data_IF_410044421225
#
_entry.id   IF_410044421225
#
_cell.length_a   1.000
_cell.length_b   1.000
_cell.length_c   1.000
_cell.angle_alpha   90.00
_cell.angle_beta   90.00
_cell.angle_gamma   90.00
#
_symmetry.space_group_name_H-M   'P 1'
#
loop_
_entity.id
_entity.type
_entity.pdbx_description
1 polymer ?
#
# COMPACT_ATOMS: atom_id res chain seq x y z
N UNK A 1 -31.56 57.69 -1.72
CA UNK A 1 -31.95 58.17 -0.67
C UNK A 1 -32.16 57.04 0.70
N UNK A 2 -31.15 57.26 1.66
CA UNK A 2 -31.98 56.44 2.92
C UNK A 2 -31.39 55.17 2.70
N UNK A 3 -30.48 54.86 3.49
CA UNK A 3 -29.83 54.53 4.78
C UNK A 3 -31.11 53.16 5.95
N UNK A 4 -30.40 52.57 6.95
CA UNK A 4 -29.01 52.16 6.97
C UNK A 4 -29.45 51.19 8.25
N UNK A 5 -28.85 50.16 8.59
CA UNK A 5 -28.66 48.93 10.24
C UNK A 5 -29.24 47.46 9.90
N UNK A 6 -28.00 46.78 10.00
CA UNK A 6 -26.63 46.51 11.05
C UNK A 6 -26.49 45.82 12.44
N UNK A 7 -26.39 44.46 12.11
CA UNK A 7 -26.21 43.89 13.40
C UNK A 7 -25.03 42.22 13.27
N UNK A 8 -24.20 42.58 13.48
CA UNK A 8 -23.00 41.03 13.27
C UNK A 8 -22.98 40.37 14.27
N UNK A 9 -22.25 38.89 14.23
CA UNK A 9 -21.65 38.57 16.00
C UNK A 9 -20.76 37.34 15.07
N UNK A 10 -20.01 36.30 15.04
CA UNK A 10 -18.58 36.44 14.73
C UNK A 10 -17.89 35.22 14.24
N UNK A 11 -16.55 35.54 13.46
CA UNK A 11 -15.65 34.60 13.57
C UNK A 11 -14.88 34.13 14.31
N UNK A 12 -14.25 32.72 14.69
CA UNK A 12 -13.28 32.19 15.35
C UNK A 12 -12.24 31.25 14.56
N UNK A 13 -11.25 32.02 14.84
CA UNK A 13 -10.01 31.62 14.34
C UNK A 13 -9.09 31.89 15.12
N UNK A 14 -8.89 30.77 15.37
CA UNK A 14 -7.18 30.24 16.04
C UNK A 14 -6.32 29.85 15.76
N UNK A 15 -5.17 31.10 15.86
CA UNK A 15 -3.41 30.77 15.55
C UNK A 15 -2.56 30.22 16.36
N UNK A 16 -1.81 29.52 16.43
CA UNK A 16 -0.81 28.47 17.17
C UNK A 16 0.56 29.35 17.35
N UNK A 17 1.13 29.69 18.46
CA UNK A 17 1.89 30.33 19.34
C UNK A 17 3.66 29.55 19.17
N UNK A 18 4.27 29.90 18.28
CA UNK A 18 5.71 29.64 18.65
C UNK A 18 6.08 30.19 19.54
N UNK A 19 7.13 29.43 20.53
CA UNK A 19 7.67 29.77 21.78
C UNK A 19 9.16 29.74 21.43
N UNK A 20 9.69 31.26 21.59
CA UNK A 20 11.14 31.64 21.25
C UNK A 20 11.07 31.79 22.86
N UNK A 21 12.92 31.52 23.26
CA UNK A 21 13.67 31.24 24.61
C UNK A 21 13.98 32.45 25.07
N UNK A 22 14.00 33.01 26.22
CA UNK A 22 14.58 34.08 27.15
C UNK A 22 14.79 33.35 28.58
N UNK A 23 16.10 33.68 29.52
CA UNK A 23 16.71 33.49 29.96
C UNK A 23 16.14 34.42 30.95
N UNK A 24 16.06 34.32 32.28
CA UNK A 24 16.40 36.00 33.32
C UNK A 24 16.47 34.83 34.70
N UNK A 25 17.73 35.29 35.11
CA UNK A 25 18.07 34.99 36.52
C UNK A 25 17.56 36.28 37.19
N UNK A 26 16.83 35.92 38.98
CA UNK A 26 16.50 36.80 39.48
C UNK A 26 16.58 36.88 40.82
N UNK A 27 17.33 36.96 41.66
CA UNK A 27 17.36 36.27 42.91
C UNK A 27 16.24 37.01 43.65
N UNK A 28 15.86 36.24 45.22
CA UNK A 28 15.24 37.18 46.37
C UNK A 28 15.53 35.98 47.87
N UNK A 29 16.42 36.53 48.06
CA UNK A 29 16.83 36.76 49.69
C UNK A 29 16.20 34.69 50.97
N UNK A 30 17.35 35.01 51.27
CA UNK A 30 17.78 33.83 52.47
C UNK A 30 16.88 34.48 54.01
N UNK A 31 16.54 32.86 54.34
CA UNK A 31 17.23 33.00 56.29
C UNK A 31 16.00 31.79 56.83
N UNK A 32 16.99 31.39 57.69
CA UNK A 32 17.82 29.41 57.81
C UNK A 32 16.93 28.70 58.85
N UNK A 33 16.86 27.42 58.73
CA UNK A 33 16.35 26.32 59.81
C UNK A 33 16.43 24.59 59.15
N UNK A 34 17.31 24.20 59.60
CA UNK A 34 17.41 23.06 59.89
C UNK A 34 17.47 21.38 58.71
N UNK A 35 17.92 20.48 59.08
CA UNK A 35 19.24 19.80 58.45
C UNK A 35 19.28 19.07 57.51
N UNK A 36 20.81 18.76 56.94
CA UNK A 36 20.98 17.72 55.66
C UNK A 36 20.20 16.35 56.27
N UNK A 37 20.04 15.95 54.98
CA UNK A 37 21.11 14.58 54.70
C UNK A 37 20.21 13.78 53.72
N UNK A 38 20.69 13.20 52.48
CA UNK A 38 20.48 12.36 51.31
C UNK A 38 20.00 12.82 49.87
N UNK A 39 21.74 13.41 49.39
CA UNK A 39 21.20 13.68 47.84
C UNK A 39 21.55 12.11 47.10
N UNK A 40 20.22 11.75 46.53
CA UNK A 40 20.46 10.49 45.82
C UNK A 40 20.65 11.01 44.82
N UNK A 41 21.68 10.71 44.42
CA UNK A 41 22.62 10.07 43.19
C UNK A 41 22.22 9.46 42.22
N UNK A 42 21.31 9.31 41.17
CA UNK A 42 21.04 8.75 40.20
C UNK A 42 22.50 8.04 39.20
N UNK A 43 22.11 6.70 40.28
CA UNK A 43 23.20 6.23 39.47
C UNK A 43 23.07 4.85 37.98
N UNK A 44 23.16 5.56 37.23
CA UNK A 44 22.51 4.59 35.90
C UNK A 44 23.80 3.35 36.01
N UNK A 45 23.14 2.01 36.02
CA UNK A 45 23.39 1.25 35.95
C UNK A 45 23.69 0.78 35.10
N UNK A 46 25.13 0.95 33.98
CA UNK A 46 25.37 0.10 33.04
C UNK A 46 26.35 -1.26 33.30
N UNK A 47 24.72 -2.35 33.17
CA UNK A 47 25.17 -3.69 33.23
C UNK A 47 26.22 -4.27 32.11
N UNK A 48 27.32 -4.74 32.13
CA UNK A 48 27.65 -5.59 31.13
C UNK A 48 27.47 -6.99 31.39
N UNK A 49 26.76 -7.30 30.13
CA UNK A 49 26.81 -8.64 30.05
C UNK A 49 28.15 -8.89 28.93
N UNK A 50 29.03 -10.43 29.37
CA UNK A 50 30.09 -10.40 28.66
C UNK A 50 29.40 -11.24 27.58
N UNK A 51 30.67 -11.91 26.85
CA UNK A 51 30.55 -11.91 25.42
C UNK A 51 30.62 -13.06 24.47
N UNK A 52 29.17 -13.17 23.69
CA UNK A 52 28.77 -14.38 22.82
C UNK A 52 29.60 -13.66 21.74
N UNK A 53 30.08 -13.99 21.00
CA UNK A 53 30.72 -13.09 19.96
C UNK A 53 29.65 -14.19 18.22
N UNK A 54 28.93 -13.49 18.21
CA UNK A 54 28.29 -13.38 16.58
C UNK A 54 28.71 -12.50 16.42
N UNK A 55 29.39 -12.89 15.15
CA UNK A 55 30.48 -12.11 13.94
C UNK A 55 29.22 -11.37 13.35
N UNK A 56 28.80 -10.27 14.02
CA UNK A 56 28.29 -9.23 12.90
C UNK A 56 28.63 -8.48 11.70
N UNK A 57 28.22 -8.76 10.39
CA UNK A 57 29.14 -8.06 9.31
C UNK A 57 29.40 -6.85 9.61
N UNK A 58 30.45 -5.94 9.62
CA UNK A 58 30.65 -4.62 9.64
C UNK A 58 29.44 -3.69 8.79
N UNK A 59 28.84 -3.05 9.52
CA UNK A 59 27.54 -2.31 8.38
C UNK A 59 28.89 -1.49 7.20
N UNK A 60 28.29 -1.56 6.62
CA UNK A 60 28.59 -0.57 5.09
C UNK A 60 28.67 0.92 5.80
N UNK A 61 29.74 1.87 5.14
CA UNK A 61 29.39 3.29 6.13
C UNK A 61 28.18 3.68 5.11
N UNK A 62 27.52 4.57 5.71
CA UNK A 62 26.34 5.27 5.30
C UNK A 62 26.98 6.28 3.85
N UNK A 63 26.41 6.00 2.71
CA UNK A 63 27.09 7.07 1.58
C UNK A 63 26.32 8.74 1.92
N UNK A 64 27.01 9.43 1.51
CA UNK A 64 26.81 11.02 2.00
C UNK A 64 25.72 11.07 1.46
N UNK A 65 24.67 12.30 2.33
CA UNK A 65 23.53 12.48 1.91
C UNK A 65 23.49 13.57 0.23
N UNK A 66 23.14 12.72 -0.75
CA UNK A 66 23.64 13.36 -2.32
C UNK A 66 22.26 14.08 -2.62
N UNK A 67 22.18 15.17 -2.16
CA UNK A 67 20.80 16.40 -2.55
C UNK A 67 20.81 16.28 -3.99
N UNK A 68 19.60 15.44 -4.86
CA UNK A 68 19.56 15.60 -6.44
C UNK A 68 19.84 14.01 -6.60
N UNK A 69 18.85 13.03 -6.49
CA UNK A 69 18.73 11.76 -6.48
C UNK A 69 17.28 11.48 -7.42
N UNK A 70 17.33 10.91 -8.19
CA UNK A 70 16.52 10.51 -8.92
C UNK A 70 15.93 9.06 -8.32
N UNK A 71 14.74 8.50 -8.64
CA UNK A 71 14.52 6.92 -9.01
C UNK A 71 13.52 6.31 -9.97
N UNK A 72 14.28 5.21 -10.59
CA UNK A 72 13.53 3.98 -11.52
C UNK A 72 13.59 2.85 -11.51
N UNK A 73 12.23 2.54 -11.86
CA UNK A 73 11.64 1.09 -11.64
C UNK A 73 12.73 -0.02 -12.86
N UNK A 74 13.51 -0.47 -12.62
CA UNK A 74 14.47 -1.33 -13.31
C UNK A 74 14.29 -2.93 -13.29
N UNK A 75 12.95 -3.40 -12.47
CA UNK A 75 12.72 -4.67 -12.59
C UNK A 75 11.21 -5.16 -11.80
N UNK A 76 10.73 -6.28 -12.30
CA UNK A 76 9.23 -6.80 -12.13
C UNK A 76 9.52 -7.73 -11.94
N UNK A 77 8.03 -8.68 -11.63
CA UNK A 77 7.63 -9.87 -10.92
C UNK A 77 6.91 -10.34 -10.39
N UNK A 78 6.08 -11.28 -10.37
CA UNK A 78 4.88 -11.67 -10.47
C UNK A 78 4.47 -13.22 -9.70
N UNK A 79 3.60 -13.56 -8.92
CA UNK A 79 3.65 -14.51 -8.54
C UNK A 79 2.25 -15.15 -8.42
N UNK A 80 1.26 -15.91 -8.32
CA UNK A 80 0.13 -16.76 -8.36
C UNK A 80 -0.20 -17.81 -7.90
N UNK A 81 -1.32 -17.75 -7.03
CA UNK A 81 -1.80 -19.15 -6.83
C UNK A 81 -1.77 -20.46 -7.66
N UNK A 82 -1.53 -21.44 -7.60
CA UNK A 82 -2.07 -22.84 -8.71
C UNK A 82 -3.59 -23.02 -8.98
N UNK A 83 -4.44 -23.22 -7.88
CA UNK A 83 -6.17 -22.94 -8.45
C UNK A 83 -6.64 -21.93 -8.71
N UNK A 84 -7.39 -22.15 -9.85
CA UNK A 84 -7.95 -21.05 -10.76
C UNK A 84 -9.49 -21.41 -10.85
N UNK A 85 -10.38 -20.70 -10.43
CA UNK A 85 -11.51 -20.48 -10.20
C UNK A 85 -12.21 -19.76 -11.38
N UNK A 86 -13.11 -20.82 -12.31
CA UNK A 86 -13.60 -19.76 -13.13
C UNK A 86 -15.00 -19.72 -12.85
N UNK A 87 -16.14 -18.96 -13.84
CA UNK A 87 -16.94 -18.48 -13.84
C UNK A 87 -18.09 -19.48 -13.68
N UNK A 88 -17.72 -20.48 -14.54
CA UNK A 88 -18.36 -22.34 -14.46
C UNK A 88 -18.33 -22.77 -13.24
N UNK A 89 -17.56 -22.81 -12.45
CA UNK A 89 -17.03 -23.17 -11.16
C UNK A 89 -17.99 -22.43 -9.97
N UNK A 90 -18.49 -20.75 -10.13
CA UNK A 90 -19.24 -20.20 -9.00
C UNK A 90 -20.42 -20.53 -9.28
N UNK A 91 -21.03 -20.72 -10.38
CA UNK A 91 -22.69 -21.44 -10.85
C UNK A 91 -22.83 -22.53 -10.43
N UNK A 92 -21.83 -23.46 -10.02
CA UNK A 92 -22.28 -24.62 -9.13
C UNK A 92 -22.56 -24.28 -7.70
N UNK A 93 -21.97 -23.12 -7.06
CA UNK A 93 -22.12 -22.70 -5.67
C UNK A 93 -22.77 -21.80 -5.28
N UNK A 94 -23.58 -20.99 -6.58
CA UNK A 94 -24.66 -19.40 -6.46
C UNK A 94 -24.96 -19.26 -7.73
N UNK A 95 -26.42 -18.58 -7.37
CA UNK A 95 -27.14 -18.68 -8.77
C UNK A 95 -26.81 -17.36 -9.95
N UNK A 96 -25.79 -17.85 -10.59
CA UNK A 96 -24.94 -16.63 -11.52
C UNK A 96 -24.47 -17.72 -12.65
N UNK A 97 -23.60 -16.97 -13.84
CA UNK A 97 -23.42 -17.05 -14.92
C UNK A 97 -21.82 -16.24 -15.48
N UNK A 98 -21.77 -17.36 -16.48
CA UNK A 98 -20.18 -16.77 -16.94
C UNK A 98 -20.80 -15.12 -17.75
N UNK A 99 -21.76 -15.43 -18.28
CA UNK A 99 -22.20 -14.25 -19.52
C UNK A 99 -22.77 -12.73 -18.09
N UNK A 100 -23.42 -13.52 -17.38
CA UNK A 100 -23.47 -12.54 -16.25
C UNK A 100 -22.41 -11.76 -15.70
N UNK A 101 -21.24 -12.85 -15.11
CA UNK A 101 -20.44 -11.97 -14.45
C UNK A 101 -19.24 -11.16 -15.57
N UNK A 102 -18.96 -11.65 -16.15
CA UNK A 102 -18.36 -10.99 -17.72
C UNK A 102 -18.99 -9.88 -18.16
N UNK A 103 -20.02 -9.94 -18.09
CA UNK A 103 -20.80 -8.43 -18.72
C UNK A 103 -20.71 -7.61 -17.56
N UNK A 104 -21.38 -7.58 -16.19
CA UNK A 104 -20.15 -7.14 -15.51
C UNK A 104 -19.15 -6.28 -15.07
N UNK A 105 -18.11 -7.37 -14.83
CA UNK A 105 -16.85 -6.83 -14.57
C UNK A 105 -16.04 -7.40 -14.92
N UNK A 106 -16.25 -8.16 -16.54
CA UNK A 106 -14.91 -8.44 -17.42
C UNK A 106 -13.98 -9.67 -16.95
N UNK A 107 -14.40 -10.15 -15.54
CA UNK A 107 -13.95 -11.44 -15.06
C UNK A 107 -14.18 -12.56 -15.39
N UNK A 108 -13.29 -13.59 -15.78
CA UNK A 108 -13.73 -14.80 -15.80
C UNK A 108 -12.90 -15.78 -15.01
N UNK A 109 -11.57 -15.71 -14.92
CA UNK A 109 -11.25 -16.50 -14.16
C UNK A 109 -10.66 -15.96 -12.46
N UNK A 110 -10.36 -16.29 -11.49
CA UNK A 110 -9.65 -15.71 -10.12
C UNK A 110 -8.98 -16.42 -9.57
N UNK A 111 -7.33 -16.43 -9.79
CA UNK A 111 -6.46 -17.29 -8.62
C UNK A 111 -6.76 -17.32 -7.61
N UNK A 112 -7.00 -18.56 -6.36
CA UNK A 112 -7.19 -18.40 -5.03
C UNK A 112 -5.84 -19.54 -4.01
N UNK A 113 -5.50 -18.71 -3.32
CA UNK A 113 -4.39 -19.85 -2.51
C UNK A 113 -5.22 -21.24 -2.24
N UNK A 114 -4.53 -22.27 -2.29
CA UNK A 114 -5.36 -23.73 -2.02
C UNK A 114 -3.97 -24.42 -1.27
N UNK A 115 -4.98 -25.18 -0.59
CA UNK A 115 -3.44 -26.37 0.34
C UNK A 115 -2.54 -25.85 0.98
N UNK A 116 -1.57 -25.85 0.57
CA UNK A 116 -0.24 -24.98 1.76
C UNK A 116 -0.03 -23.87 1.16
N UNK A 117 -0.19 -23.45 -0.15
CA UNK A 117 -0.10 -21.95 -0.40
C UNK A 117 -0.03 -20.78 -0.07
N UNK A 118 0.97 -19.75 0.97
CA UNK A 118 1.17 -18.52 1.44
C UNK A 118 1.14 -17.17 0.65
N UNK A 119 0.85 -16.17 1.49
CA UNK A 119 0.59 -15.01 0.70
C UNK A 119 2.25 -14.70 0.54
N UNK A 120 3.17 -15.02 1.67
CA UNK A 120 4.18 -15.06 2.00
C UNK A 120 4.91 -15.77 1.00
N UNK A 121 4.86 -17.28 0.19
CA UNK A 121 5.46 -17.74 -0.65
C UNK A 121 5.27 -16.98 -1.90
N UNK A 122 3.81 -16.57 -2.22
CA UNK A 122 3.81 -15.74 -3.49
C UNK A 122 5.02 -14.39 -3.12
N UNK A 123 4.71 -13.93 -2.50
CA UNK A 123 5.44 -12.72 -2.34
C UNK A 123 7.11 -12.36 -2.22
N UNK A 124 7.63 -13.74 -1.88
CA UNK A 124 9.14 -14.42 -2.07
C UNK A 124 9.24 -14.52 -3.37
N UNK A 125 8.27 -15.21 -4.18
CA UNK A 125 8.91 -15.52 -5.53
C UNK A 125 8.46 -13.99 -6.51
N UNK A 126 7.79 -13.35 -6.02
CA UNK A 126 7.35 -12.05 -7.01
C UNK A 126 8.75 -11.38 -6.91
N UNK A 127 9.18 -11.64 -5.35
CA UNK A 127 10.53 -10.29 -4.73
C UNK A 127 11.32 -11.60 -5.93
N UNK A 128 12.18 -12.29 -5.68
CA UNK A 128 12.93 -13.43 -6.34
C UNK A 128 13.18 -12.99 -8.20
N UNK A 129 11.68 -13.07 -8.75
CA UNK A 129 11.51 -12.96 -10.03
C UNK A 129 11.82 -11.27 -10.26
N UNK A 130 11.36 -10.12 -9.32
CA UNK A 130 11.92 -9.09 -9.76
C UNK A 130 13.38 -8.44 -9.81
N UNK A 131 14.37 -9.04 -8.73
CA UNK A 131 15.54 -8.58 -9.00
C UNK A 131 16.31 -9.66 -9.83
N UNK A 132 15.27 -11.05 -10.10
CA UNK A 132 16.29 -11.38 -11.53
C UNK A 132 16.36 -10.36 -12.62
N UNK A 133 15.15 -10.03 -12.99
CA UNK A 133 15.02 -8.93 -13.99
C UNK A 133 15.59 -7.78 -13.87
N UNK A 134 15.56 -7.20 -12.68
CA UNK A 134 16.53 -6.29 -12.32
C UNK A 134 17.92 -6.99 -12.92
N UNK A 135 18.40 -7.55 -12.71
CA UNK A 135 20.09 -8.32 -12.16
C UNK A 135 20.70 -7.80 -10.94
N UNK A 136 19.91 -7.56 -10.18
CA UNK A 136 20.17 -7.08 -8.44
C UNK A 136 20.27 -8.60 -7.67
N UNK A 137 21.93 -8.09 -7.02
CA UNK A 137 21.78 -9.13 -5.97
C UNK A 137 20.87 -8.65 -4.70
N UNK A 138 20.07 -10.36 -3.86
CA UNK A 138 19.33 -9.45 -2.89
C UNK A 138 20.15 -8.73 -1.41
N UNK A 139 21.84 -9.09 -1.73
CA UNK A 139 22.31 -8.15 -0.61
C UNK A 139 22.79 -7.02 -0.82
N UNK A 140 21.85 -6.43 -2.25
CA UNK A 140 22.11 -5.09 -2.37
C UNK A 140 20.48 -4.38 -2.38
N UNK A 141 20.11 -4.88 -1.98
CA UNK A 141 18.46 -4.37 -1.64
C UNK A 141 18.77 -3.82 0.27
N UNK A 142 17.93 -2.40 0.27
CA UNK A 142 18.47 -2.25 1.00
C UNK A 142 16.75 -1.82 2.22
N UNK A 143 15.82 -2.04 1.78
CA UNK A 143 14.64 -1.83 2.17
C UNK A 143 13.89 -3.10 1.77
N UNK A 144 12.76 -3.40 2.21
CA UNK A 144 11.59 -4.23 1.59
C UNK A 144 10.11 -3.72 1.91
N UNK A 145 9.33 -3.32 1.17
CA UNK A 145 7.67 -2.81 1.44
C UNK A 145 7.19 -3.70 1.17
N UNK A 146 6.02 -4.36 2.05
CA UNK A 146 5.16 -5.26 1.84
C UNK A 146 3.79 -4.27 2.01
N UNK A 147 3.11 -4.25 0.81
CA UNK A 147 1.95 -3.59 0.71
C UNK A 147 0.68 -4.76 0.52
N UNK A 148 0.50 -5.06 1.97
CA UNK A 148 -1.06 -6.16 2.09
C UNK A 148 -1.97 -5.66 3.12
N UNK A 149 -3.29 -5.84 2.74
CA UNK A 149 -4.37 -6.43 3.95
C UNK A 149 -4.76 -7.52 4.45
N UNK A 150 -3.60 -8.46 4.01
CA UNK A 150 -4.09 -9.99 4.40
C UNK A 150 -3.21 -10.45 4.45
N UNK A 151 -1.95 -9.82 5.63
CA UNK A 151 -0.97 -10.84 5.95
C UNK A 151 -1.32 -12.05 6.95
N UNK A 152 0.03 -13.11 6.41
CA UNK A 152 -0.38 -14.62 7.44
C UNK A 152 0.02 -14.13 8.75
N UNK A 153 0.87 -12.93 9.09
CA UNK A 153 0.77 -12.90 10.32
C UNK A 153 0.75 -11.38 10.77
N UNK A 154 -0.22 -10.87 11.71
CA UNK A 154 -0.70 -10.20 12.22
C UNK A 154 0.63 -8.50 12.46
N UNK A 155 1.69 -8.93 13.16
CA UNK A 155 2.93 -8.31 13.18
C UNK A 155 3.40 -7.96 11.84
N UNK A 156 2.96 -8.56 10.70
CA UNK A 156 3.46 -8.09 9.40
C UNK A 156 4.14 -9.41 8.71
N UNK A 157 4.54 -9.13 7.75
CA UNK A 157 4.99 -9.85 7.00
C UNK A 157 6.73 -9.56 5.98
N UNK A 158 6.75 -8.52 6.03
CA UNK A 158 8.11 -7.81 5.74
C UNK A 158 9.10 -8.44 6.13
N UNK A 159 9.68 -8.63 7.33
CA UNK A 159 10.71 -9.21 7.99
C UNK A 159 11.05 -10.66 7.66
N UNK A 160 10.06 -11.53 7.38
CA UNK A 160 10.27 -12.97 6.75
C UNK A 160 10.41 -12.81 5.68
N UNK A 161 9.44 -12.37 4.56
CA UNK A 161 9.71 -12.19 3.07
C UNK A 161 10.92 -11.66 2.95
N UNK A 162 11.90 -10.69 3.49
CA UNK A 162 13.36 -10.29 3.23
C UNK A 162 14.44 -11.47 3.22
N UNK A 163 13.50 -11.91 4.46
CA UNK A 163 15.13 -13.21 4.72
C UNK A 163 14.81 -14.32 3.57
N UNK A 164 13.35 -13.99 3.59
CA UNK A 164 13.28 -15.68 2.73
C UNK A 164 13.82 -15.07 1.12
N UNK A 165 13.85 -14.05 0.73
CA UNK A 165 14.26 -13.54 -0.80
C UNK A 165 15.70 -13.59 -0.42
N UNK A 166 16.29 -13.47 0.57
CA UNK A 166 17.41 -13.04 0.66
C UNK A 166 18.61 -11.88 1.30
N UNK A 167 17.25 -10.79 1.51
CA UNK A 167 17.92 -9.29 1.46
C UNK A 167 18.59 -9.00 3.06
N UNK A 168 19.89 -10.04 3.20
CA UNK A 168 20.06 -9.91 4.33
C UNK A 168 20.70 -8.50 5.06
N UNK A 169 20.97 -7.48 4.35
CA UNK A 169 21.37 -6.43 4.66
C UNK A 169 20.08 -5.38 4.92
N UNK A 170 18.74 -5.83 4.33
CA UNK A 170 17.41 -4.41 4.37
C UNK A 170 16.75 -4.66 5.36
N UNK A 171 16.34 -3.45 5.77
CA UNK A 171 14.49 -3.28 6.70
C UNK A 171 13.70 -3.64 6.16
N UNK A 172 12.67 -4.16 6.34
CA UNK A 172 11.24 -3.91 5.92
C UNK A 172 10.39 -3.91 6.68
N UNK A 173 9.16 -3.58 6.34
CA UNK A 173 8.16 -3.09 6.84
C UNK A 173 6.54 -2.98 6.03
N UNK A 174 5.42 -3.38 6.38
CA UNK A 174 4.25 -3.70 5.86
C UNK A 174 3.60 -2.43 5.43
N UNK A 175 2.96 -1.59 5.11
CA UNK A 175 2.20 -0.91 4.25
C UNK A 175 0.71 -1.73 3.84
N UNK A 176 -0.57 -1.30 4.92
CA UNK A 176 -1.97 -1.61 4.90
C UNK A 176 -2.64 -0.50 4.37
N UNK A 177 -2.91 -0.44 2.89
CA UNK A 177 -3.48 0.34 2.40
C UNK A 177 -4.71 0.02 1.43
N UNK A 178 -5.30 -1.21 1.55
CA UNK A 178 -5.65 -1.80 0.53
C UNK A 178 -5.12 -1.79 -1.20
N UNK A 179 -6.29 -2.03 -1.81
CA UNK A 179 -6.01 -1.81 -2.93
C UNK A 179 -4.99 -0.72 -3.85
N UNK A 180 -4.89 -0.07 -2.89
CA UNK A 180 -4.03 1.36 -3.28
C UNK A 180 -2.85 1.37 -2.58
N UNK A 181 -2.52 0.16 -1.59
CA UNK A 181 -1.26 -0.34 -1.18
C UNK A 181 0.18 0.07 -1.79
N UNK A 182 0.07 -0.54 -3.17
CA UNK A 182 1.30 -0.64 -4.25
C UNK A 182 1.55 0.51 -4.80
N UNK A 183 0.74 1.46 -4.94
CA UNK A 183 0.89 2.89 -5.24
C UNK A 183 1.74 3.52 -4.17
N UNK A 184 0.88 3.82 -2.84
CA UNK A 184 1.22 4.07 -1.87
C UNK A 184 3.40 3.45 -1.70
N UNK A 185 3.27 2.40 -1.73
CA UNK A 185 4.64 1.99 -1.29
C UNK A 185 5.24 2.20 -2.92
N UNK A 186 4.72 2.50 -3.72
CA UNK A 186 5.77 3.04 -4.76
C UNK A 186 6.04 4.67 -4.56
N UNK A 187 5.31 5.65 -3.54
CA UNK A 187 5.48 6.62 -4.16
C UNK A 187 6.29 6.50 -2.32
N UNK A 188 6.34 5.82 -1.32
CA UNK A 188 7.25 5.95 -0.66
C UNK A 188 8.52 5.31 -0.50
N UNK A 189 8.75 4.63 -1.27
CA UNK A 189 9.91 4.11 -1.56
C UNK A 189 10.76 5.00 -2.62
N UNK A 190 10.16 5.86 -3.77
CA UNK A 190 11.19 6.97 -4.08
C UNK A 190 11.11 7.87 -2.52
N UNK A 191 10.37 8.22 -1.95
CA UNK A 191 10.59 9.38 -0.68
C UNK A 191 11.58 8.74 -0.12
N UNK A 192 12.29 7.70 -0.01
CA UNK A 192 13.31 6.92 1.01
C UNK A 192 14.38 6.90 -0.05
N UNK A 193 14.71 6.63 -1.05
CA UNK A 193 15.55 6.99 -2.22
C UNK A 193 16.35 8.49 -2.30
N UNK A 194 15.02 9.41 -2.58
CA UNK A 194 15.17 11.12 -2.57
C UNK A 194 15.95 11.20 -0.83
N UNK A 195 15.53 10.70 -0.25
CA UNK A 195 15.83 11.24 1.13
C UNK A 195 17.17 10.98 1.26
N UNK A 196 17.98 10.07 0.70
CA UNK A 196 19.63 9.59 0.64
C UNK A 196 19.69 8.51 1.51
N UNK A 197 20.94 7.94 1.29
CA UNK A 197 21.31 6.14 2.36
C UNK A 197 20.61 4.91 1.83
N UNK A 198 19.69 5.21 0.66
CA UNK A 198 18.51 4.01 0.57
C UNK A 198 18.83 4.31 -1.25
N UNK A 199 19.35 3.53 -1.98
CA UNK A 199 19.72 3.18 -3.39
C UNK A 199 18.41 1.77 -3.74
N UNK A 200 18.54 0.41 -3.16
CA UNK A 200 17.48 -0.30 -3.50
C UNK A 200 16.39 -0.48 -3.23
N UNK A 201 15.04 -0.29 -3.45
CA UNK A 201 13.94 -0.66 -2.13
C UNK A 201 12.92 -1.50 -3.85
N UNK A 202 12.87 -2.86 -2.91
CA UNK A 202 11.85 -3.92 -3.38
C UNK A 202 10.32 -4.01 -2.94
N UNK A 203 9.48 -3.23 -4.30
CA UNK A 203 7.69 -3.03 -3.36
C UNK A 203 7.22 -4.55 -3.91
N UNK A 204 6.60 -5.21 -2.77
CA UNK A 204 5.90 -6.33 -3.12
C UNK A 204 4.39 -5.83 -2.55
N UNK A 205 3.39 -5.76 -3.87
CA UNK A 205 1.87 -5.81 -3.62
C UNK A 205 1.50 -7.11 -3.59
N UNK A 206 0.62 -7.22 -2.42
CA UNK A 206 0.18 -8.86 -2.39
C UNK A 206 -1.15 -8.92 -1.77
N UNK A 207 -1.74 -9.60 -2.17
CA UNK A 207 -3.26 -10.15 -1.13
C UNK A 207 -3.82 -11.03 -1.17
N UNK A 208 -4.51 -11.85 -0.17
CA UNK A 208 -4.83 -12.83 -0.89
C UNK A 208 -6.62 -12.93 0.02
N UNK A 209 -7.20 -12.05 -1.00
CA UNK A 209 -8.60 -11.65 -0.49
C UNK A 209 -9.63 -12.51 -0.43
N UNK A 210 -9.28 -13.52 -1.31
CA UNK A 210 -10.09 -14.72 -1.25
C UNK A 210 -10.50 -15.30 0.73
N UNK A 211 -10.18 -15.30 1.69
CA UNK A 211 -10.11 -15.78 2.67
C UNK A 211 -10.89 -15.05 3.79
N UNK A 212 -11.42 -13.82 3.00
CA UNK A 212 -12.00 -12.65 3.61
C UNK A 212 -13.36 -12.55 2.71
N UNK A 213 -13.72 -13.48 1.71
CA UNK A 213 -15.19 -13.39 1.08
C UNK A 213 -15.96 -14.51 1.34
N UNK A 214 -17.26 -14.06 1.30
CA UNK A 214 -18.37 -15.01 1.54
C UNK A 214 -18.52 -15.35 0.60
N UNK A 215 -18.35 -16.63 0.06
CA UNK A 215 -18.72 -17.76 -1.46
C UNK A 215 -20.11 -17.56 -1.62
N UNK A 216 -20.81 -17.45 -0.16
CA UNK A 216 -22.12 -17.71 -1.01
C UNK A 216 -22.51 -16.20 -1.70
N UNK A 217 -22.39 -15.31 -1.06
CA UNK A 217 -23.08 -13.87 -1.67
C UNK A 217 -22.23 -13.98 -2.63
N UNK A 218 -22.93 -13.52 -3.58
CA UNK A 218 -23.05 -13.67 -5.28
C UNK A 218 -22.63 -11.84 -5.34
N UNK A 219 -22.63 -11.08 -4.83
CA UNK A 219 -22.68 -9.78 -4.70
C UNK A 219 -20.74 -8.93 -4.58
N UNK A 220 -20.31 -10.40 -3.87
CA UNK A 220 -18.57 -9.74 -3.43
C UNK A 220 -17.98 -11.26 -4.18
N UNK A 221 -18.18 -12.80 -3.88
CA UNK A 221 -17.80 -13.94 -4.42
C UNK A 221 -16.96 -14.14 -5.98
N UNK A 222 -17.53 -13.04 -7.00
CA UNK A 222 -17.46 -13.03 -7.86
C UNK A 222 -16.01 -11.76 -8.47
N UNK A 223 -15.39 -11.46 -7.33
CA UNK A 223 -14.88 -10.29 -7.86
C UNK A 223 -13.29 -10.62 -7.42
N UNK A 224 -12.94 -11.60 -6.20
CA UNK A 224 -11.06 -11.53 -5.85
C UNK A 224 -10.66 -12.54 -6.02
N UNK A 225 -9.74 -12.18 -6.16
CA UNK A 225 -8.59 -13.15 -6.72
C UNK A 225 -7.32 -12.82 -5.63
N UNK A 226 -6.47 -13.80 -5.54
CA UNK A 226 -5.13 -13.84 -4.70
C UNK A 226 -4.03 -13.68 -5.59
N UNK A 227 -3.05 -12.66 -5.06
CA UNK A 227 -1.44 -12.41 -6.09
C UNK A 227 -0.38 -11.75 -5.44
N UNK A 228 1.04 -12.23 -5.59
CA UNK A 228 1.77 -11.35 -5.50
C UNK A 228 2.45 -10.47 -6.73
N UNK A 229 2.53 -9.31 -6.48
CA UNK A 229 3.92 -8.52 -7.47
C UNK A 229 4.72 -7.80 -6.78
N UNK A 230 5.48 -7.52 -7.83
CA UNK A 230 6.62 -6.84 -7.42
C UNK A 230 7.42 -5.86 -8.11
N UNK A 231 7.78 -5.07 -7.96
CA UNK A 231 8.78 -4.06 -8.46
C UNK A 231 10.27 -3.23 -7.85
N UNK A 232 11.10 -3.63 -8.58
CA UNK A 232 12.52 -2.93 -7.70
C UNK A 232 12.67 -1.27 -8.45
N UNK A 233 12.58 -0.90 -6.86
CA UNK A 233 13.06 0.56 -7.75
C UNK A 233 14.48 1.11 -7.34
N UNK A 234 15.34 1.54 -8.05
CA UNK A 234 16.68 1.77 -7.74
C UNK A 234 16.75 3.40 -7.79
N UNK A 235 17.59 4.02 -7.03
CA UNK A 235 18.61 5.15 -7.25
C UNK A 235 18.88 5.36 -8.40
N UNK A 236 18.91 6.64 -9.24
CA UNK A 236 19.81 7.04 -10.18
C UNK A 236 19.59 8.67 -10.23
N UNK A 237 20.67 9.50 -11.01
CA UNK A 237 20.31 10.62 -11.30
C UNK A 237 19.35 11.60 -11.06
N UNK A 238 19.43 13.01 -10.97
CA UNK A 238 17.64 13.70 -11.01
C UNK A 238 17.12 13.75 -12.44
N UNK A 239 17.75 14.03 -13.45
CA UNK A 239 17.79 14.07 -15.13
C UNK A 239 17.09 12.45 -15.44
N UNK A 240 17.34 11.14 -14.38
CA UNK A 240 16.69 10.28 -15.30
C UNK A 240 15.79 9.58 -14.37
N UNK A 241 14.70 10.79 -13.59
CA UNK A 241 14.19 10.43 -12.15
C UNK A 241 12.81 9.81 -12.80
N UNK A 242 12.39 8.53 -12.87
CA UNK A 242 11.48 7.49 -12.84
C UNK A 242 9.78 7.91 -12.65
N UNK A 243 10.33 8.81 -11.38
CA UNK A 243 8.62 9.56 -10.53
C UNK A 243 8.55 10.64 -11.24
N UNK A 244 8.21 10.65 -12.18
CA UNK A 244 7.54 12.08 -12.40
C UNK A 244 6.25 12.81 -12.11
N UNK A 245 5.03 12.26 -11.21
CA UNK A 245 4.64 12.80 -10.46
C UNK A 245 3.58 11.77 -10.06
N UNK A 246 2.65 12.63 -8.93
CA UNK A 246 1.81 12.05 -7.90
C UNK A 246 0.85 12.34 -7.55
N UNK A 247 -0.14 11.89 -6.76
CA UNK A 247 -1.09 12.35 -6.38
C UNK A 247 -1.84 11.25 -5.47
N UNK A 248 -2.00 11.46 -3.99
CA UNK A 248 -2.83 10.46 -2.80
C UNK A 248 -3.75 11.41 -1.83
N UNK A 249 -4.76 10.79 -1.79
CA UNK A 249 -5.82 11.36 -1.13
C UNK A 249 -6.58 10.01 -0.39
N UNK A 250 -7.21 10.71 0.85
CA UNK A 250 -7.81 9.42 1.77
C UNK A 250 -9.53 10.40 2.15
N UNK A 251 -10.15 9.38 2.36
CA UNK A 251 -11.83 9.68 2.90
C UNK A 251 -12.49 8.70 3.89
N UNK A 252 -12.39 9.19 5.32
CA UNK A 252 -12.68 7.86 6.11
C UNK A 252 -13.93 7.58 6.18
N UNK A 253 -14.85 8.69 5.07
CA UNK A 253 -16.30 8.51 5.42
C UNK A 253 -16.89 7.47 4.50
N UNK A 254 -15.94 6.98 4.12
CA UNK A 254 -16.42 6.03 2.76
C UNK A 254 -16.30 4.51 3.19
N UNK A 255 -15.57 4.50 4.32
CA UNK A 255 -15.63 3.34 5.20
C UNK A 255 -16.62 2.11 4.99
N UNK A 256 -17.60 2.85 5.56
CA UNK A 256 -18.92 2.12 5.28
C UNK A 256 -19.82 1.45 4.16
N UNK A 257 -18.94 1.94 2.83
CA UNK A 257 -19.26 1.37 1.52
C UNK A 257 -18.05 0.48 1.09
N UNK A 258 -16.84 0.00 1.89
CA UNK A 258 -16.16 -1.32 1.41
C UNK A 258 -15.52 -1.09 2.76
N UNK A 259 -15.55 -2.31 3.38
CA UNK A 259 -14.29 -2.85 4.76
C UNK A 259 -14.52 -4.29 4.85
N UNK A 260 -13.99 -4.55 5.91
CA UNK A 260 -13.78 -6.20 6.22
C UNK A 260 -14.05 -5.55 7.76
N UNK A 261 -14.98 -5.80 8.82
CA UNK A 261 -14.84 -5.23 10.04
C UNK A 261 -14.86 -6.44 10.79
N UNK A 262 -14.68 -5.77 12.09
CA UNK A 262 -14.13 -7.00 13.17
C UNK A 262 -15.56 -7.57 13.49
N UNK A 263 -15.00 -9.09 13.47
CA UNK A 263 -15.76 -9.93 14.03
C UNK A 263 -16.38 -10.26 15.49
N UNK A 264 -17.83 -10.00 15.30
CA UNK A 264 -18.11 -10.21 17.00
C UNK A 264 -18.55 -11.64 17.45
N UNK A 265 -17.36 -12.47 17.54
CA UNK A 265 -18.16 -13.86 17.53
C UNK A 265 -18.16 -13.71 19.75
N UNK A 266 -19.70 -14.08 19.70
CA UNK A 266 -19.86 -14.00 21.11
C UNK A 266 -18.87 -15.19 21.52
N UNK A 267 -18.41 -14.70 22.44
CA UNK A 267 -17.23 -16.18 23.37
C UNK A 267 -18.40 -16.81 24.13
N UNK A 268 -18.30 -18.04 23.77
CA UNK A 268 -19.25 -19.33 24.82
C UNK A 268 -19.07 -19.21 26.45
N UNK A 269 -18.27 -18.14 26.75
CA UNK A 269 -17.98 -18.23 28.30
C UNK A 269 -19.14 -17.13 29.11
N UNK A 270 -19.96 -17.63 28.91
CA UNK A 270 -21.31 -16.50 29.52
C UNK A 270 -21.28 -17.68 30.63
N UNK A 271 -20.53 -18.20 31.51
CA UNK A 271 -20.63 -19.25 32.62
C UNK A 271 -19.76 -19.53 33.45
N UNK A 272 -18.96 -18.45 33.97
CA UNK A 272 -17.77 -18.27 34.89
C UNK A 272 -18.58 -17.23 36.06
N UNK A 273 -18.20 -17.26 37.37
CA UNK A 273 -18.11 -16.04 38.35
C UNK A 273 -17.08 -14.92 37.90
N UNK A 274 -16.26 -14.93 36.78
CA UNK A 274 -15.39 -14.61 36.47
C UNK A 274 -15.66 -12.89 36.72
N UNK A 275 -14.20 -11.91 35.67
CA UNK A 275 -14.93 -10.74 35.80
C UNK A 275 -15.31 -10.71 34.55
N UNK A 276 -16.26 -9.80 35.04
CA UNK A 276 -17.18 -9.61 33.90
C UNK A 276 -16.11 -8.83 32.34
N UNK A 277 -16.41 -9.29 30.65
CA UNK A 277 -15.59 -9.31 29.67
C UNK A 277 -14.26 -9.83 30.15
N UNK A 278 -13.73 -10.67 30.56
CA UNK A 278 -12.50 -11.27 30.56
C UNK A 278 -12.73 -12.90 30.05
N UNK A 279 -12.07 -13.76 29.73
CA UNK A 279 -11.03 -12.92 28.76
C UNK A 279 -11.02 -12.42 27.58
N UNK A 280 -10.77 -10.98 26.92
CA UNK A 280 -10.46 -10.22 26.03
C UNK A 280 -11.05 -10.78 25.13
N UNK A 281 -12.14 -10.11 24.31
CA UNK A 281 -12.73 -10.74 22.99
C UNK A 281 -11.61 -11.15 21.84
N UNK A 282 -11.86 -12.37 20.96
CA UNK A 282 -10.48 -12.90 20.57
C UNK A 282 -10.77 -11.54 18.99
N UNK A 283 -9.47 -11.10 18.41
CA UNK A 283 -9.69 -10.04 17.57
C UNK A 283 -9.53 -11.15 16.35
N UNK A 284 -10.77 -11.14 15.18
CA UNK A 284 -11.09 -11.49 13.84
C UNK A 284 -12.20 -10.78 13.34
N UNK A 285 -11.54 -11.33 11.81
CA UNK A 285 -12.24 -10.43 10.77
C UNK A 285 -13.31 -11.14 10.36
N UNK A 286 -14.38 -10.57 9.83
CA UNK A 286 -15.35 -11.14 9.11
C UNK A 286 -15.02 -10.83 7.55
N UNK A 287 -16.81 -11.54 7.17
CA UNK A 287 -16.25 -11.23 5.42
C UNK A 287 -16.30 -9.97 4.84
N UNK A 288 -15.80 -9.33 3.22
CA UNK A 288 -15.86 -8.03 3.15
C UNK A 288 -17.37 -7.60 2.69
N UNK A 289 -17.48 -6.43 3.35
CA UNK A 289 -18.78 -6.00 2.69
C UNK A 289 -18.55 -4.69 1.73
N UNK A 290 -19.15 -4.84 0.98
CA UNK A 290 -19.20 -3.73 -0.06
C UNK A 290 -20.39 -2.85 -0.34
N UNK A 291 -20.66 -2.04 -0.75
CA UNK A 291 -21.68 -0.80 -1.56
C UNK A 291 -21.07 -0.79 -3.14
N UNK A 292 -21.01 -2.17 -3.86
CA UNK A 292 -20.62 -1.57 -5.02
C UNK A 292 -20.95 -0.59 -6.35
N UNK A 293 -21.77 -0.23 -5.84
CA UNK A 293 -22.36 1.24 -6.15
C UNK A 293 -22.03 2.59 -6.26
N UNK A 294 -21.32 2.91 -4.73
CA UNK A 294 -21.08 3.73 -4.02
C UNK A 294 -19.66 3.85 -4.27
N UNK A 295 -18.81 2.70 -4.27
CA UNK A 295 -17.59 2.18 -4.97
C UNK A 295 -17.21 2.94 -6.04
N UNK A 296 -18.08 2.01 -7.32
CA UNK A 296 -17.87 2.66 -8.60
C UNK A 296 -18.05 3.80 -8.76
N UNK A 297 -19.29 4.57 -8.23
CA UNK A 297 -19.33 6.32 -8.25
C UNK A 297 -18.46 6.90 -7.68
N UNK A 298 -17.81 6.41 -6.60
CA UNK A 298 -16.34 6.79 -6.25
C UNK A 298 -14.97 6.71 -7.45
N UNK A 299 -15.09 5.79 -7.54
CA UNK A 299 -13.99 5.12 -8.75
C UNK A 299 -13.80 6.30 -9.92
N UNK A 300 -14.94 6.49 -10.47
CA UNK A 300 -14.92 6.64 -11.92
C UNK A 300 -14.91 8.64 -11.80
N UNK A 301 -15.36 9.01 -10.23
CA UNK A 301 -15.46 10.54 -10.21
C UNK A 301 -13.91 10.76 -9.90
N UNK A 302 -13.12 10.06 -8.96
CA UNK A 302 -12.22 10.35 -8.10
C UNK A 302 -10.70 10.10 -8.96
N UNK A 303 -10.47 8.92 -9.37
CA UNK A 303 -9.29 8.59 -10.28
C UNK A 303 -9.07 9.18 -11.61
N UNK A 304 -10.01 9.63 -12.40
CA UNK A 304 -9.35 10.40 -13.25
C UNK A 304 -9.34 11.68 -12.70
N UNK A 305 -9.65 12.28 -11.91
CA UNK A 305 -8.94 13.78 -11.15
C UNK A 305 -7.87 13.36 -10.57
N UNK A 306 -7.79 12.36 -10.03
CA UNK A 306 -6.44 11.96 -9.27
C UNK A 306 -5.14 11.66 -10.42
N UNK A 307 -5.33 11.04 -11.46
CA UNK A 307 -4.85 11.08 -12.70
C UNK A 307 -3.88 12.04 -13.65
N UNK A 308 -5.19 13.16 -13.31
CA UNK A 308 -5.12 14.47 -14.57
C UNK A 308 -3.48 15.41 -13.10
N UNK A 309 -4.41 15.27 -11.66
CA UNK A 309 -3.41 16.17 -11.17
C UNK A 309 -1.82 15.37 -11.28
N UNK A 310 -1.36 14.36 -11.17
CA UNK A 310 -0.35 13.71 -11.15
C UNK A 310 0.21 14.31 -12.26
N UNK A 311 -0.70 13.85 -13.73
CA UNK A 311 -0.33 14.46 -14.85
C UNK A 311 0.10 16.37 -14.64
N UNK A 312 -0.09 16.85 -14.20
CA UNK A 312 -0.39 18.30 -14.23
C UNK A 312 1.10 18.49 -13.28
N UNK A 313 0.98 17.38 -12.08
CA UNK A 313 2.81 17.88 -11.58
C UNK A 313 3.69 17.27 -12.27
N UNK A 314 3.76 16.27 -13.14
CA UNK A 314 4.71 15.89 -14.19
C UNK A 314 4.82 16.79 -15.06
N UNK A 315 3.95 17.96 -15.74
CA UNK A 315 3.72 18.78 -16.76
C UNK A 315 3.52 17.95 -18.15
N UNK A 316 2.39 17.10 -17.96
CA UNK A 316 2.27 16.15 -19.17
C UNK A 316 0.57 16.28 -19.33
N UNK A 317 0.69 16.13 -20.53
CA UNK A 317 -1.23 15.79 -21.14
C UNK A 317 -1.38 14.47 -21.01
N UNK A 318 -2.80 13.75 -21.31
CA UNK A 318 -3.12 12.32 -21.34
C UNK A 318 -2.48 11.68 -22.52
N UNK A 319 -2.61 12.53 -23.62
CA UNK A 319 -1.98 12.26 -25.12
C UNK A 319 -1.16 11.52 -24.65
N UNK A 320 0.55 12.15 -23.87
CA UNK A 320 1.36 11.63 -23.44
C UNK A 320 1.92 10.32 -23.03
N UNK A 321 0.83 9.75 -22.31
CA UNK A 321 1.38 8.57 -21.90
C UNK A 321 0.97 7.69 -22.80
N UNK A 322 2.08 6.25 -22.68
CA UNK A 322 1.88 4.98 -23.60
C UNK A 322 0.94 4.29 -23.04
N UNK A 323 0.85 4.60 -21.67
CA UNK A 323 0.03 3.08 -20.84
C UNK A 323 -0.66 3.44 -19.59
N UNK A 324 -1.97 3.51 -19.54
CA UNK A 324 -2.35 3.15 -18.58
C UNK A 324 -3.30 2.11 -17.57
N UNK A 325 -2.73 2.16 -16.88
CA UNK A 325 -2.00 0.94 -15.79
C UNK A 325 -3.23 0.69 -14.12
N UNK A 326 -4.28 0.67 -14.16
CA UNK A 326 -5.76 0.75 -13.20
C UNK A 326 -5.03 -0.31 -12.51
N UNK A 327 -5.58 -0.21 -10.84
CA UNK A 327 -5.85 -0.86 -9.97
C UNK A 327 -7.16 -2.07 -10.67
N UNK A 328 -6.71 -3.11 -10.67
CA UNK A 328 -7.79 -4.36 -11.55
C UNK A 328 -8.99 -4.70 -10.55
N UNK A 329 -10.13 -3.49 -10.66
CA UNK A 329 -10.96 -3.69 -9.72
C UNK A 329 -12.10 -4.40 -10.19
N UNK A 330 -12.53 -4.25 -11.78
CA UNK A 330 -13.76 -4.13 -12.44
C UNK A 330 -13.42 -3.31 -13.67
N UNK A 331 -13.43 -4.25 -15.10
CA UNK A 331 -12.82 -3.60 -16.15
C UNK A 331 -14.04 -2.46 -16.60
N UNK A 332 -15.65 -2.14 -16.24
CA UNK A 332 -16.25 -0.85 -16.67
C UNK A 332 -15.49 0.53 -15.71
N UNK A 333 -14.64 0.31 -14.33
CA UNK A 333 -14.46 1.01 -13.92
C UNK A 333 -12.80 1.53 -14.81
N UNK A 334 -12.00 0.33 -15.38
CA UNK A 334 -10.92 0.78 -16.52
C UNK A 334 -11.40 1.32 -17.79
N UNK A 335 -12.20 0.99 -18.16
CA UNK A 335 -13.14 1.67 -19.46
C UNK A 335 -13.44 3.32 -19.26
N UNK A 336 -14.37 2.99 -18.04
CA UNK A 336 -14.84 4.76 -17.85
C UNK A 336 -13.77 5.82 -17.19
N UNK A 337 -12.46 5.60 -17.11
CA UNK A 337 -11.39 6.18 -16.24
C UNK A 337 -10.39 6.41 -17.54
N UNK A 338 -10.68 5.44 -18.48
CA UNK A 338 -10.13 5.41 -19.75
C UNK A 338 -10.63 6.82 -20.70
N UNK A 339 -12.18 6.49 -21.00
CA UNK A 339 -12.62 7.19 -21.58
C UNK A 339 -12.85 8.57 -20.70
N UNK A 340 -12.87 8.91 -19.71
CA UNK A 340 -13.09 10.32 -19.17
C UNK A 340 -11.56 11.12 -18.83
N UNK A 341 -10.72 10.60 -19.62
CA UNK A 341 -9.13 10.73 -19.90
C UNK A 341 -8.82 10.80 -21.66
N UNK A 342 -10.05 10.34 -22.13
CA UNK A 342 -9.54 10.51 -23.67
C UNK A 342 -8.43 9.31 -24.41
N UNK A 343 -8.32 8.38 -23.14
CA UNK A 343 -7.25 7.38 -23.81
C UNK A 343 -7.93 6.27 -24.45
N UNK A 344 -6.77 6.05 -25.55
CA UNK A 344 -7.46 4.81 -26.20
C UNK A 344 -7.62 3.58 -25.67
N UNK A 345 -8.41 2.49 -26.37
CA UNK A 345 -8.39 1.19 -25.30
C UNK A 345 -7.49 0.33 -25.48
N UNK A 346 -6.65 0.44 -26.50
CA UNK A 346 -5.22 -0.17 -26.81
C UNK A 346 -4.34 0.42 -26.22
N UNK A 347 -4.15 1.71 -25.31
CA UNK A 347 -3.42 1.80 -24.58
C UNK A 347 -3.76 1.42 -23.04
N UNK A 348 -5.05 0.63 -23.18
CA UNK A 348 -4.71 0.14 -21.61
C UNK A 348 -4.33 -1.32 -21.47
N UNK A 349 -3.70 -1.22 -20.47
CA UNK A 349 -3.39 -2.25 -19.36
C UNK A 349 -4.66 -3.39 -18.78
N UNK A 350 -4.68 -4.42 -19.08
CA UNK A 350 -5.69 -5.29 -18.20
C UNK A 350 -5.70 -6.43 -18.18
N UNK A 351 -5.89 -7.43 -17.05
CA UNK A 351 -5.53 -9.04 -17.09
C UNK A 351 -6.28 -8.97 -16.15
N UNK A 352 -7.42 -8.46 -15.64
CA UNK A 352 -8.28 -8.70 -14.87
C UNK A 352 -9.44 -10.07 -15.18
N UNK A 353 -9.80 -9.92 -16.14
CA UNK A 353 -10.18 -11.29 -16.81
C UNK A 353 -9.65 -12.73 -16.15
N UNK A 354 -8.41 -12.79 -16.02
CA UNK A 354 -7.35 -14.20 -15.87
C UNK A 354 -7.00 -14.14 -14.61
N UNK A 355 -7.70 -12.94 -13.15
CA UNK A 355 -6.88 -13.18 -11.83
C UNK A 355 -7.92 -12.41 -11.03
N UNK A 356 -9.35 -11.62 -11.57
CA UNK A 356 -9.65 -11.03 -10.87
C UNK A 356 -9.20 -9.58 -10.15
N UNK A 357 -10.02 -9.58 -9.07
CA UNK A 357 -9.58 -8.52 -7.98
C UNK A 357 -8.29 -8.78 -7.23
N UNK A 358 -7.42 -8.56 -7.55
CA UNK A 358 -6.04 -9.29 -6.55
C UNK A 358 -5.36 -7.62 -5.77
N UNK A 359 -6.30 -6.72 -5.60
CA UNK A 359 -6.26 -5.65 -4.81
C UNK A 359 -4.44 -5.16 -4.66
N UNK A 360 -4.03 -4.88 -3.98
CA UNK A 360 -2.43 -4.32 -3.94
C UNK A 360 -1.57 -4.95 -4.88
N UNK A 361 -1.75 -6.24 -5.65
CA UNK A 361 -0.97 -6.83 -6.09
C UNK A 361 -1.50 -6.59 -7.97
N UNK A 362 -2.91 -6.14 -8.41
CA UNK A 362 -3.35 -5.83 -9.10
C UNK A 362 -2.24 -4.88 -10.12
N UNK A 363 -1.63 -3.84 -9.51
CA UNK A 363 -0.80 -3.56 -10.31
C UNK A 363 0.61 -3.50 -10.69
N UNK A 364 1.47 -4.28 -9.75
CA UNK A 364 2.53 -4.69 -10.11
C UNK A 364 2.28 -6.47 -10.79
N UNK A 365 1.31 -7.10 -11.04
CA UNK A 365 1.01 -8.54 -11.56
C UNK A 365 0.69 -7.62 -12.81
N UNK A 366 -0.12 -7.00 -13.49
CA UNK A 366 -0.68 -6.53 -14.86
C UNK A 366 0.80 -5.80 -15.69
N UNK A 367 1.42 -4.94 -14.39
CA UNK A 367 3.15 -4.52 -14.89
C UNK A 367 4.15 -5.40 -15.76
N UNK A 368 3.74 -6.93 -14.52
CA UNK A 368 4.85 -7.58 -14.78
C UNK A 368 4.93 -8.23 -15.89
N UNK A 369 3.51 -8.59 -16.60
CA UNK A 369 2.94 -9.58 -17.65
C UNK A 369 3.15 -9.07 -19.05
N UNK A 370 2.84 -7.28 -18.95
CA UNK A 370 2.79 -6.01 -19.88
C UNK A 370 4.03 -5.87 -20.45
N UNK A 371 4.89 -5.83 -19.18
CA UNK A 371 6.64 -5.87 -19.54
C UNK A 371 7.45 -6.97 -20.32
N UNK A 372 6.60 -8.38 -19.94
CA UNK A 372 7.36 -9.70 -20.23
C UNK A 372 7.06 -9.78 -21.88
N UNK A 373 5.92 -9.59 -22.08
CA UNK A 373 4.93 -9.30 -23.33
C UNK A 373 5.30 -8.32 -24.31
N UNK A 374 6.16 -7.54 -24.13
CA UNK A 374 7.15 -6.60 -24.52
C UNK A 374 6.18 -5.51 -25.41
N UNK A 375 5.09 -5.49 -24.51
CA UNK A 375 4.31 -4.17 -24.62
C UNK A 375 5.00 -2.85 -23.95
N UNK A 376 5.08 -2.67 -22.51
CA UNK A 376 5.91 -1.74 -22.12
C UNK A 376 7.66 -1.90 -22.24
N UNK A 377 7.94 -0.80 -22.86
CA UNK A 377 9.22 -0.63 -23.24
C UNK A 377 10.09 0.30 -22.56
N UNK A 378 11.42 0.47 -22.48
CA UNK A 378 11.98 1.29 -21.61
C UNK A 378 12.14 2.35 -22.21
N UNK A 379 11.56 3.75 -21.15
CA UNK A 379 10.90 5.05 -21.67
C UNK A 379 9.54 5.02 -21.80
N UNK A 380 9.10 3.97 -22.07
CA UNK A 380 7.49 4.44 -21.71
C UNK A 380 6.66 4.91 -20.81
N UNK A 381 5.65 5.95 -20.59
CA UNK A 381 5.34 6.90 -19.59
C UNK A 381 3.92 5.87 -19.28
N UNK A 382 4.01 6.00 -18.01
CA UNK A 382 2.59 4.90 -17.68
C UNK A 382 2.11 5.60 -16.40
N UNK A 383 0.41 6.12 -16.66
CA UNK A 383 -0.23 6.52 -15.92
C UNK A 383 -1.27 5.38 -14.69
N UNK A 384 -0.41 5.39 -13.82
CA UNK A 384 -0.68 4.53 -12.61
C UNK A 384 -1.76 4.50 -11.79
N UNK A 385 -2.74 3.77 -11.01
CA UNK A 385 -3.58 4.86 -10.23
C UNK A 385 -4.39 3.48 -9.28
N UNK A 386 -3.87 3.46 -8.31
CA UNK A 386 -4.53 2.27 -7.29
C UNK A 386 -5.71 2.94 -6.40
N UNK A 387 -6.84 2.44 -6.09
CA UNK A 387 -7.74 2.88 -5.37
C UNK A 387 -8.72 1.86 -4.79
N UNK A 388 -9.52 1.89 -3.35
CA UNK A 388 -10.41 0.97 -2.85
C UNK A 388 -10.54 1.61 -1.06
N UNK A 389 -10.47 0.48 -0.49
CA UNK A 389 -11.19 0.34 0.52
C UNK A 389 -10.33 1.60 1.69
N UNK A 390 -10.89 2.05 2.73
CA UNK A 390 -10.29 3.28 3.55
C UNK A 390 -11.70 4.41 3.46
N UNK A 391 -11.49 5.29 2.74
CA UNK A 391 -11.27 5.02 1.08
C UNK A 391 -10.32 5.36 0.67
N UNK A 392 -9.16 4.77 0.00
CA UNK A 392 -7.57 5.82 0.12
C UNK A 392 -7.61 5.45 -1.48
N UNK A 393 -6.64 6.71 -2.36
CA UNK A 393 -6.82 6.72 -3.38
C UNK A 393 -5.41 7.01 -3.85
N UNK A 394 -4.36 6.48 -4.85
CA UNK A 394 -3.56 6.90 -5.62
C UNK A 394 -3.03 7.24 -6.81
N UNK A 395 -2.35 8.15 -7.59
CA UNK A 395 -1.72 7.83 -8.67
C UNK A 395 -0.47 8.55 -8.72
N UNK A 396 0.30 7.37 -10.10
CA UNK A 396 1.81 7.49 -9.69
C UNK A 396 1.91 7.85 -11.71
N UNK A 397 2.55 9.04 -12.45
CA UNK A 397 2.88 9.18 -13.57
C UNK A 397 4.39 8.84 -13.57
N UNK A 398 4.56 7.40 -14.31
CA UNK A 398 6.18 6.45 -14.04
C UNK A 398 6.65 6.27 -15.72
N UNK A 399 8.04 6.64 -15.43
CA UNK A 399 8.92 5.93 -16.71
C UNK A 399 9.49 4.60 -16.13
N UNK A 400 9.03 3.75 -17.32
CA UNK A 400 9.73 2.52 -17.13
C UNK A 400 10.96 2.07 -17.77
N UNK A 401 11.90 2.16 -16.90
CA UNK A 401 13.86 1.36 -17.13
C UNK A 401 14.73 2.54 -17.36
#
# INVERSE_FOLDING_TARGET
MVAASGLAAPRLAVSCPRARGGHRLGFLRSAPGAPATAAVQLRCCASTVDDGVVSAAAPKPRLPRVVGMGSKLIGCGSAIPSLSISNDDLSKIVETSDEWIAARTGIRNRRVLSGNETLRELSVQAGKRALEMAQVNADDVDLVLLCTSTPDDLFGGAAQVLAEVGCTNAFGFDITAACSGFILGLITATRFIKGGGIQNVLIIGADALSQFVDWTDRGTCILFGDAAGAVLVQACNADEDGLLGFCVQSDGNGQKHLNCPSSNINSILSKTNGVPSFPPKKGNFSYIEMNGKEVFRFAVRYVPQSIEKALGEAGLSASSIDWLLLHQANQRIIDATASRLDIPSDKVISNLANYGNTSAASIPLALDEAVRAGKVKTGNVIAASGFGAGLTWGSAVVKWG
#
